data_IF_860997172239
#
_entry.id   IF_860997172239
#
_cell.length_a   1.000
_cell.length_b   1.000
_cell.length_c   1.000
_cell.angle_alpha   90.00
_cell.angle_beta   90.00
_cell.angle_gamma   90.00
#
_symmetry.space_group_name_H-M   'P 1'
#
loop_
_entity.id
_entity.type
_entity.pdbx_description
1 polymer ?
#
# COMPACT_ATOMS: atom_id res chain seq x y z
N UNK A 1 8.47 -19.35 6.19
CA UNK A 1 7.83 -18.48 6.87
C UNK A 1 9.20 -18.27 8.06
N UNK A 2 8.99 -16.74 8.38
CA UNK A 2 10.22 -16.34 9.39
C UNK A 2 9.48 -15.75 10.27
N UNK A 3 10.00 -15.53 11.91
CA UNK A 3 9.04 -14.72 12.45
C UNK A 3 9.87 -13.51 13.27
N UNK A 4 11.48 -13.56 13.23
CA UNK A 4 12.68 -12.85 13.72
C UNK A 4 12.91 -11.68 12.56
N UNK A 5 12.90 -11.66 11.85
CA UNK A 5 13.03 -10.89 10.77
C UNK A 5 11.89 -9.90 9.90
N UNK A 6 11.59 -9.07 10.03
CA UNK A 6 10.70 -7.73 9.60
C UNK A 6 10.88 -8.31 8.05
N UNK A 7 11.69 -8.48 7.44
CA UNK A 7 11.12 -8.64 5.67
C UNK A 7 12.25 -10.23 5.44
N UNK A 8 11.38 -11.09 5.92
CA UNK A 8 11.25 -12.85 4.95
C UNK A 8 11.50 -12.58 3.68
N UNK A 9 11.62 -11.85 2.95
CA UNK A 9 11.98 -11.85 1.14
C UNK A 9 12.83 -11.20 1.33
N UNK A 10 13.30 -11.11 -0.11
CA UNK A 10 14.62 -10.45 -1.28
C UNK A 10 14.02 -9.53 -1.11
N UNK A 11 14.56 -8.44 -1.28
CA UNK A 11 14.74 -6.45 -1.82
C UNK A 11 14.04 -6.77 -3.11
N UNK A 12 14.27 -7.72 -4.15
CA UNK A 12 13.54 -7.80 -5.63
C UNK A 12 12.13 -8.54 -5.36
N UNK A 13 11.77 -8.09 -6.45
CA UNK A 13 10.14 -8.85 -7.22
C UNK A 13 10.97 -9.79 -7.51
N UNK A 14 9.66 -10.59 -7.73
CA UNK A 14 9.97 -12.16 -8.22
C UNK A 14 10.19 -12.53 -9.35
N UNK A 15 11.40 -12.70 -10.48
CA UNK A 15 11.63 -12.24 -11.63
C UNK A 15 10.28 -12.92 -12.72
N UNK A 16 9.95 -14.49 -12.34
CA UNK A 16 8.74 -15.19 -12.70
C UNK A 16 7.55 -14.61 -12.25
N UNK A 17 7.00 -13.76 -11.73
CA UNK A 17 5.84 -12.71 -11.54
C UNK A 17 5.62 -11.91 -12.81
N UNK A 18 4.37 -11.89 -13.31
CA UNK A 18 3.74 -11.30 -14.41
C UNK A 18 2.65 -10.07 -13.97
N UNK A 19 2.20 -10.60 -14.36
CA UNK A 19 0.35 -9.95 -13.69
C UNK A 19 -0.06 -10.92 -12.89
N UNK A 20 -0.67 -10.83 -11.16
CA UNK A 20 -0.91 -11.38 -10.46
C UNK A 20 -2.53 -10.79 -9.96
N UNK A 21 -3.40 -11.08 -9.79
CA UNK A 21 -4.62 -10.69 -9.12
C UNK A 21 -5.02 -11.01 -8.11
N UNK A 22 -4.85 -10.39 -6.87
CA UNK A 22 -4.53 -10.78 -5.36
C UNK A 22 -6.30 -10.38 -4.94
N UNK A 23 -7.39 -11.48 -4.85
CA UNK A 23 -8.64 -10.88 -4.13
C UNK A 23 -8.15 -10.21 -2.38
N UNK A 24 -8.33 -9.07 -2.27
CA UNK A 24 -8.35 -8.04 -0.92
C UNK A 24 -9.66 -8.69 -0.02
N UNK A 25 -10.44 -8.88 -0.43
CA UNK A 25 -12.06 -8.77 0.30
C UNK A 25 -13.00 -9.84 -0.45
N UNK A 26 -13.53 -11.09 0.30
CA UNK A 26 -14.30 -12.40 -0.62
C UNK A 26 -15.75 -11.71 0.56
N UNK A 27 -16.61 -11.62 -0.13
CA UNK A 27 -18.19 -11.89 0.38
C UNK A 27 -18.39 -12.78 0.51
N UNK A 28 -18.14 -14.08 0.51
CA UNK A 28 -18.01 -15.39 0.61
C UNK A 28 -17.37 -16.24 1.75
N UNK A 29 -16.43 -15.28 2.11
CA UNK A 29 -15.39 -15.66 3.05
C UNK A 29 -15.50 -14.72 4.35
N UNK A 30 -16.49 -13.64 4.80
CA UNK A 30 -16.13 -12.83 5.40
C UNK A 30 -14.95 -12.59 5.78
N UNK A 31 -13.64 -12.17 4.99
CA UNK A 31 -12.43 -11.55 5.21
C UNK A 31 -13.13 -9.93 5.16
N UNK A 32 -13.17 -9.30 6.21
CA UNK A 32 -13.69 -7.54 5.95
C UNK A 32 -12.17 -6.98 5.88
N UNK A 33 -12.66 -5.88 5.42
CA UNK A 33 -11.39 -5.05 5.72
C UNK A 33 -11.49 -4.00 6.85
N UNK A 34 -10.38 -3.46 7.79
CA UNK A 34 -10.66 -2.36 8.45
C UNK A 34 -9.34 -1.32 8.18
N UNK A 35 -9.48 0.16 7.76
CA UNK A 35 -8.66 0.86 8.52
C UNK A 35 -7.80 0.69 9.42
N UNK A 36 -6.48 0.70 9.59
CA UNK A 36 -5.31 0.79 11.03
C UNK A 36 -5.88 1.72 11.98
N UNK A 37 -6.10 2.51 11.45
CA UNK A 37 -6.77 3.84 12.50
C UNK A 37 -7.07 4.64 11.57
N UNK A 38 -8.44 5.54 12.55
CA UNK A 38 -8.72 7.02 11.86
C UNK A 38 -7.85 7.92 11.77
N UNK A 39 -7.47 8.55 10.92
CA UNK A 39 -6.58 9.95 11.24
C UNK A 39 -6.49 10.41 9.71
N UNK A 40 -5.79 11.57 9.71
CA UNK A 40 -5.42 12.06 8.80
C UNK A 40 -4.32 11.94 7.80
N UNK A 41 -4.46 10.94 6.72
CA UNK A 41 -2.85 11.20 5.94
C UNK A 41 -1.65 12.09 6.03
N UNK A 42 -0.90 12.16 6.97
CA UNK A 42 0.18 13.26 7.03
C UNK A 42 0.99 13.32 5.99
N UNK A 43 1.60 12.25 5.49
CA UNK A 43 3.21 11.73 4.41
C UNK A 43 2.42 10.74 3.79
N UNK A 44 2.58 10.67 2.14
CA UNK A 44 2.01 9.67 1.60
C UNK A 44 3.33 8.53 1.15
N UNK A 45 2.81 7.31 0.59
CA UNK A 45 4.30 6.69 0.08
C UNK A 45 4.73 7.55 -1.66
N UNK A 46 6.16 6.98 -1.51
CA UNK A 46 7.00 7.53 -2.60
C UNK A 46 8.22 8.33 -2.57
N UNK A 47 8.80 8.88 -3.66
CA UNK A 47 10.08 9.73 -3.36
C UNK A 47 10.34 10.74 -2.86
N UNK A 48 10.66 11.26 -1.53
CA UNK A 48 10.39 12.67 -0.97
C UNK A 48 12.39 12.90 -0.44
N UNK A 49 12.64 14.07 -0.08
CA UNK A 49 13.84 14.48 0.17
C UNK A 49 15.28 13.46 0.41
N UNK A 50 14.96 13.42 -0.94
CA UNK A 50 16.36 12.37 -1.24
C UNK A 50 16.22 10.69 -1.12
N UNK A 51 14.65 9.80 -0.63
CA UNK A 51 14.42 8.95 -0.20
C UNK A 51 13.19 8.04 -0.20
N UNK A 52 13.50 7.10 -0.43
CA UNK A 52 11.72 6.45 -0.55
C UNK A 52 11.16 6.30 0.49
N UNK A 53 9.78 6.94 0.82
CA UNK A 53 9.14 6.68 1.80
C UNK A 53 8.33 5.23 1.22
N UNK A 54 8.57 4.26 2.12
CA UNK A 54 7.87 3.20 1.47
C UNK A 54 6.18 2.69 2.29
N UNK A 55 5.99 3.40 2.98
CA UNK A 55 4.49 3.69 3.24
C UNK A 55 3.60 5.00 3.59
N UNK A 56 2.52 5.41 4.41
CA UNK A 56 1.68 6.36 4.94
C UNK A 56 2.02 6.07 6.02
N UNK A 57 1.95 7.72 6.37
CA UNK A 57 2.07 8.38 7.69
C UNK A 57 0.65 8.77 8.19
N UNK A 58 -0.10 8.14 9.03
CA UNK A 58 -1.35 8.61 9.33
C UNK A 58 -1.05 9.39 10.95
N UNK A 59 -1.86 10.52 11.34
CA UNK A 59 -1.90 10.68 12.38
C UNK A 59 -2.83 9.79 13.00
N UNK A 60 -2.08 10.02 14.39
CA UNK A 60 -2.40 9.15 15.70
C UNK A 60 -1.71 10.07 16.96
N UNK A 61 -2.42 9.58 18.48
CA UNK A 61 -2.08 10.14 19.33
C UNK A 61 -1.71 8.96 20.06
N UNK A 62 -0.88 8.77 21.03
CA UNK A 62 -0.15 8.14 21.97
C UNK A 62 -0.96 7.08 22.81
N UNK A 63 -1.22 6.10 22.16
CA UNK A 63 -2.28 4.61 23.19
C UNK A 63 -3.56 4.85 22.09
N UNK A 64 -3.87 5.04 21.06
CA UNK A 64 -4.96 5.05 20.19
C UNK A 64 -4.49 3.91 19.66
N UNK A 65 -6.10 3.08 19.56
CA UNK A 65 -6.16 1.20 19.27
C UNK A 65 -5.42 1.26 17.35
N UNK A 66 -4.40 0.76 16.90
CA UNK A 66 -3.93 0.18 15.85
C UNK A 66 -4.73 -0.90 15.73
N UNK A 67 -5.14 -1.48 14.33
CA UNK A 67 -5.70 -2.06 14.05
C UNK A 67 -5.37 -3.29 12.72
N UNK A 68 -5.80 -4.34 12.81
CA UNK A 68 -5.32 -5.48 11.54
C UNK A 68 -6.19 -4.74 10.74
N UNK A 69 -5.52 -4.58 9.07
CA UNK A 69 -6.40 -3.94 8.06
C UNK A 69 -6.85 -5.45 7.23
N UNK A 70 -6.20 -6.76 7.38
CA UNK A 70 -7.23 -7.34 6.95
C UNK A 70 -7.01 -9.06 7.99
N UNK A 71 -7.99 -9.96 7.78
CA UNK A 71 -7.22 -11.14 8.58
C UNK A 71 -6.30 -11.49 8.32
N UNK A 72 -5.36 -12.51 9.04
CA UNK A 72 -4.21 -12.39 8.91
C UNK A 72 -3.50 -13.50 10.07
N UNK A 73 -2.50 -13.75 10.13
CA UNK A 73 -1.43 -14.46 11.29
C UNK A 73 -0.23 -12.94 11.27
N UNK A 74 -0.48 -12.89 12.78
CA UNK A 74 0.97 -12.09 13.36
C UNK A 74 2.56 -13.19 12.96
N UNK A 75 3.31 -12.21 11.74
CA UNK A 75 4.10 -13.12 11.42
C UNK A 75 5.42 -12.39 12.20
N UNK A 76 5.14 -11.15 12.33
CA UNK A 76 6.14 -10.79 13.61
C UNK A 76 5.78 -9.41 14.52
N UNK A 77 6.26 -9.51 15.77
CA UNK A 77 5.63 -8.35 16.83
C UNK A 77 6.94 -7.97 17.72
N UNK A 78 8.36 -7.12 17.43
CA UNK A 78 8.91 -6.71 18.41
C UNK A 78 9.69 -5.80 17.92
N UNK A 79 10.71 -4.94 18.42
CA UNK A 79 11.29 -4.10 18.12
C UNK A 79 12.60 -3.77 17.01
N UNK A 80 12.19 -3.50 15.81
CA UNK A 80 13.24 -3.41 14.56
C UNK A 80 13.58 -2.10 14.00
N UNK A 81 15.05 -1.79 14.39
CA UNK A 81 15.72 -0.37 13.55
C UNK A 81 14.84 0.76 13.53
N UNK A 82 14.65 1.45 12.41
CA UNK A 82 13.91 2.48 12.55
C UNK A 82 12.21 2.48 12.64
N UNK A 83 12.04 1.63 12.67
CA UNK A 83 10.66 1.31 12.23
C UNK A 83 10.11 1.20 14.00
N UNK A 84 11.18 0.90 15.32
CA UNK A 84 10.76 1.09 16.33
C UNK A 84 10.08 -0.40 16.52
N UNK A 85 8.88 -0.16 17.98
CA UNK A 85 8.12 -1.08 17.95
C UNK A 85 7.18 -1.44 16.68
N UNK A 86 7.29 -2.60 15.84
CA UNK A 86 6.62 -3.14 14.82
C UNK A 86 5.57 -4.44 15.09
N UNK A 87 4.59 -4.41 14.79
CA UNK A 87 4.01 -5.72 14.32
C UNK A 87 3.78 -6.02 12.60
N UNK A 88 3.60 -6.99 12.52
CA UNK A 88 3.66 -7.50 10.73
C UNK A 88 2.50 -8.61 10.97
N UNK A 89 1.19 -8.26 10.32
CA UNK A 89 0.43 -9.31 9.96
C UNK A 89 0.88 -10.01 8.22
N UNK A 90 0.62 -11.23 8.40
CA UNK A 90 0.71 -11.71 6.99
C UNK A 90 -0.50 -12.14 7.02
N UNK A 91 -1.32 -12.25 5.56
CA UNK A 91 -2.85 -12.03 4.95
C UNK A 91 -2.89 -13.28 4.23
N UNK A 92 -3.97 -13.81 3.95
CA UNK A 92 -3.78 -15.22 3.35
C UNK A 92 -3.12 -14.70 1.80
N UNK A 93 -3.88 -13.32 1.05
CA UNK A 93 -3.59 -13.46 -0.02
C UNK A 93 -2.13 -12.59 -0.50
N UNK A 94 -1.30 -12.96 0.51
CA UNK A 94 0.00 -13.01 0.29
C UNK A 94 0.52 -11.49 0.67
N UNK A 95 -0.45 -10.45 0.41
CA UNK A 95 0.09 -9.28 1.85
C UNK A 95 0.48 -9.08 2.80
N UNK A 96 1.59 -8.23 3.05
CA UNK A 96 2.05 -8.09 4.74
C UNK A 96 1.86 -6.93 4.94
N UNK A 97 1.11 -6.41 5.83
CA UNK A 97 0.97 -4.55 6.29
C UNK A 97 1.44 -5.41 8.04
N UNK A 98 2.51 -4.11 8.13
CA UNK A 98 3.27 -2.87 8.86
C UNK A 98 2.71 -2.12 9.98
N UNK A 99 2.47 -2.65 10.74
CA UNK A 99 2.61 -1.15 11.87
C UNK A 99 3.59 -0.88 12.81
N UNK A 100 3.79 0.18 12.64
CA UNK A 100 5.27 0.48 13.36
C UNK A 100 5.03 1.74 13.85
N UNK A 101 6.45 2.00 14.98
CA UNK A 101 6.21 3.94 15.46
C UNK A 101 5.54 3.48 16.77
N UNK A 102 4.76 1.70 16.99
CA UNK A 102 4.12 1.73 18.25
C UNK A 102 4.33 1.40 19.90
N UNK A 103 3.46 2.01 20.68
CA UNK A 103 3.57 1.87 22.01
C UNK A 103 3.78 1.11 22.77
N UNK A 104 2.66 0.24 22.49
CA UNK A 104 2.57 -1.03 22.77
C UNK A 104 1.83 -1.90 21.54
N UNK A 105 2.59 -3.22 22.32
CA UNK A 105 2.01 -4.66 21.55
C UNK A 105 0.71 -5.20 22.16
N UNK A 106 -0.35 -5.62 21.59
CA UNK A 106 -1.27 -6.16 21.63
C UNK A 106 -1.48 -7.64 21.38
N UNK A 107 -0.72 -8.16 20.48
CA UNK A 107 -0.36 -9.32 19.75
C UNK A 107 0.59 -10.24 19.74
N UNK A 108 0.79 -11.26 19.94
CA UNK A 108 2.31 -12.21 19.77
C UNK A 108 2.39 -12.95 18.55
N UNK A 109 3.57 -13.32 18.28
CA UNK A 109 3.77 -13.77 17.23
C UNK A 109 3.11 -15.22 17.25
N UNK A 110 2.27 -15.60 16.17
CA UNK A 110 1.63 -16.79 16.00
C UNK A 110 0.65 -15.87 15.92
N UNK A 111 -0.38 -15.43 16.82
CA UNK A 111 -1.79 -15.08 16.43
C UNK A 111 -2.15 -14.57 15.62
N UNK A 112 -3.70 -15.11 15.45
CA UNK A 112 -4.46 -15.19 14.59
C UNK A 112 -4.75 -13.98 15.06
N UNK A 113 -5.66 -12.88 14.05
CA UNK A 113 -6.14 -11.59 13.83
C UNK A 113 -7.46 -11.46 12.91
N UNK A 114 -8.27 -10.83 13.11
CA UNK A 114 -9.67 -10.38 12.70
C UNK A 114 -9.31 -9.02 11.83
N UNK A 115 -9.69 -8.68 10.76
CA UNK A 115 -9.96 -6.91 10.51
C UNK A 115 -10.60 -6.33 11.62
N UNK A 116 -9.78 -5.35 12.01
CA UNK A 116 -10.38 -4.40 13.15
C UNK A 116 -10.37 -4.81 14.46
N UNK A 117 -9.06 -5.70 14.49
CA UNK A 117 -8.26 -6.47 15.62
C UNK A 117 -7.52 -5.41 16.07
N UNK A 118 -7.38 -5.02 17.21
CA UNK A 118 -5.99 -4.17 18.05
C UNK A 118 -4.90 -4.78 17.64
N UNK A 119 -4.12 -4.73 17.12
CA UNK A 119 -2.68 -5.00 17.15
C UNK A 119 -1.75 -4.38 17.96
N UNK A 120 -1.67 -3.29 18.21
CA UNK A 120 -0.61 -2.52 19.24
C UNK A 120 -1.60 -1.15 19.43
N UNK A 121 -1.14 -0.77 19.72
CA UNK A 121 -1.46 0.95 20.67
C UNK A 121 -0.07 1.91 19.79
N UNK A 122 -0.96 3.06 19.20
CA UNK A 122 0.06 4.16 18.53
C UNK A 122 0.90 5.05 19.43
N UNK A 123 2.11 5.52 18.94
CA UNK A 123 3.45 5.77 19.94
C UNK A 123 4.39 6.59 18.69
N UNK A 124 5.43 6.77 19.24
CA UNK A 124 6.47 7.28 18.41
C UNK A 124 7.88 6.85 18.61
N UNK A 125 7.80 5.87 18.79
CA UNK A 125 8.99 4.45 19.16
C UNK A 125 10.03 4.46 17.55
N UNK A 126 11.10 4.17 17.98
CA UNK A 126 12.17 4.31 17.07
C UNK A 126 12.60 5.37 16.30
N UNK A 127 12.73 5.44 15.16
CA UNK A 127 13.24 6.94 14.13
C UNK A 127 11.42 7.59 14.10
N UNK A 128 11.45 8.47 14.56
CA UNK A 128 9.86 9.35 14.60
C UNK A 128 10.03 11.22 15.14
N UNK A 129 9.21 11.88 14.50
CA UNK A 129 9.53 13.31 15.06
C UNK A 129 8.67 13.23 15.31
N UNK A 130 7.38 12.54 15.72
CA UNK A 130 6.17 13.23 16.50
C UNK A 130 5.14 11.51 16.51
N UNK A 131 4.35 11.73 17.14
CA UNK A 131 3.10 10.49 17.38
C UNK A 131 2.57 10.49 15.73
N UNK A 132 2.69 9.23 15.44
CA UNK A 132 2.27 9.05 14.44
C UNK A 132 2.18 7.14 14.00
N UNK A 133 1.25 7.13 12.66
CA UNK A 133 1.12 5.38 12.56
C UNK A 133 2.07 5.34 11.12
N UNK A 134 3.00 4.93 11.25
CA UNK A 134 3.93 4.54 9.83
C UNK A 134 3.36 3.30 9.52
N UNK A 135 2.61 2.98 8.36
CA UNK A 135 1.83 2.06 7.82
C UNK A 135 2.20 1.60 6.62
N UNK A 136 2.40 0.29 5.77
CA UNK A 136 3.44 -0.23 5.15
C UNK A 136 2.41 -1.35 4.24
N UNK A 137 1.98 -1.36 3.09
CA UNK A 137 1.96 -3.22 2.98
C UNK A 137 3.01 -3.08 1.71
N UNK A 138 3.05 -4.75 1.66
CA UNK A 138 4.24 -5.12 1.01
C UNK A 138 3.31 -6.61 0.49
N UNK A 139 3.72 -6.48 -0.75
CA UNK A 139 3.87 -7.65 -1.89
C UNK A 139 5.32 -8.87 -1.58
N UNK A 140 5.12 -9.93 -1.31
CA UNK A 140 6.59 -10.72 -1.20
C UNK A 140 7.77 -10.01 -0.72
N UNK A 141 7.76 -9.24 0.20
CA UNK A 141 8.73 -7.74 0.90
C UNK A 141 8.97 -6.80 0.16
N UNK A 142 8.33 -6.52 -0.97
CA UNK A 142 8.42 -5.50 -1.22
C UNK A 142 7.04 -4.78 -1.38
N UNK A 143 7.67 -3.44 -1.30
CA UNK A 143 6.77 -2.13 -0.89
C UNK A 143 5.98 -1.79 -2.03
N UNK A 144 4.57 -1.88 -1.97
CA UNK A 144 3.21 -1.24 -2.80
C UNK A 144 2.67 -0.23 -2.18
N UNK A 145 2.35 1.13 -2.90
CA UNK A 145 1.67 2.20 -2.55
C UNK A 145 0.37 1.40 -1.31
N UNK A 146 0.20 1.73 -0.21
CA UNK A 146 -0.70 1.70 0.37
C UNK A 146 -2.49 2.57 0.13
N UNK A 147 -1.68 3.53 -0.82
CA UNK A 147 -2.98 4.67 -1.50
C UNK A 147 -3.27 4.13 -2.92
N UNK A 148 -2.83 2.41 -3.35
CA UNK A 148 -3.20 1.93 -4.67
C UNK A 148 -4.66 0.80 -3.61
N UNK A 149 -4.22 0.47 -2.84
CA UNK A 149 -5.64 0.07 -2.42
C UNK A 149 -6.59 0.54 -1.03
N UNK A 150 -6.46 1.27 -0.84
CA UNK A 150 -6.73 2.14 0.03
C UNK A 150 -7.69 3.74 -0.42
N UNK A 151 -8.73 4.36 -0.80
CA UNK A 151 -8.69 5.54 -0.52
C UNK A 151 -8.55 6.24 0.45
N UNK A 152 -7.37 7.09 -0.04
CA UNK A 152 -6.82 7.85 1.86
C UNK A 152 -7.52 8.68 2.40
N UNK A 153 -8.36 9.48 1.55
CA UNK A 153 -9.51 10.54 2.33
C UNK A 153 -10.79 9.64 2.37
N UNK A 154 -11.46 8.77 2.40
CA UNK A 154 -12.37 8.10 2.77
C UNK A 154 -12.21 6.77 3.65
N UNK A 155 -11.05 6.66 3.69
CA UNK A 155 -10.94 5.07 4.56
C UNK A 155 -11.24 3.99 3.99
N UNK A 156 -11.80 4.26 2.51
CA UNK A 156 -12.27 2.70 2.10
C UNK A 156 -11.61 1.88 0.72
N UNK A 157 -11.64 0.85 0.65
CA UNK A 157 -11.13 0.08 -0.57
C UNK A 157 -11.32 0.70 -2.04
N UNK A 158 -10.34 1.34 -2.38
CA UNK A 158 -10.75 0.72 -3.68
C UNK A 158 -11.12 0.17 -4.96
N UNK A 159 -10.97 -1.31 -4.61
CA UNK A 159 -11.36 -2.50 -4.88
C UNK A 159 -11.52 -3.56 -4.09
N UNK A 160 -12.75 -4.51 -4.13
CA UNK A 160 -12.64 -6.21 -3.89
C UNK A 160 -10.89 -6.74 -3.94
N UNK A 161 -10.39 -6.03 -5.34
CA UNK A 161 -8.87 -7.27 -6.08
C UNK A 161 -8.18 -6.46 -6.44
N UNK A 162 -7.01 -6.56 -6.31
CA UNK A 162 -5.62 -5.96 -6.72
C UNK A 162 -5.50 -6.47 -7.77
N UNK A 163 -4.84 -5.63 -9.05
CA UNK A 163 -4.08 -6.23 -9.68
C UNK A 163 -2.40 -5.97 -9.18
N UNK A 164 -1.42 -6.55 -9.43
CA UNK A 164 0.03 -6.44 -8.95
C UNK A 164 0.42 -6.57 -10.07
N UNK A 165 1.65 -5.63 -11.03
CA UNK A 165 2.05 -5.67 -12.40
C UNK A 165 3.36 -6.00 -11.71
N UNK A 166 4.40 -6.39 -12.05
CA UNK A 166 6.09 -6.80 -11.57
C UNK A 166 6.78 -5.65 -12.65
N UNK A 167 7.42 -4.85 -12.18
CA UNK A 167 8.36 -3.82 -12.60
C UNK A 167 9.56 -4.19 -12.56
N UNK A 168 10.80 -3.73 -12.83
CA UNK A 168 12.27 -4.00 -12.89
C UNK A 168 12.25 -4.06 -11.55
N UNK A 169 11.93 -3.39 -10.41
CA UNK A 169 12.16 -3.20 -8.95
C UNK A 169 11.35 -3.25 -8.16
N UNK A 170 10.46 -3.33 -8.39
CA UNK A 170 9.31 -3.12 -7.53
C UNK A 170 7.94 -4.24 -7.92
N UNK A 171 6.52 -3.50 -7.18
CA UNK A 171 5.30 -3.98 -8.24
C UNK A 171 4.08 -3.03 -7.95
N UNK A 172 4.19 -2.72 -9.43
CA UNK A 172 2.73 -1.24 -9.58
C UNK A 172 1.43 -2.57 -9.38
N UNK A 173 0.58 -1.51 -7.63
CA UNK A 173 -0.26 -1.92 -7.57
C UNK A 173 -1.56 -1.20 -8.05
N UNK A 174 -2.43 -2.16 -8.45
CA UNK A 174 -3.83 -1.03 -9.16
C UNK A 174 -5.54 -1.95 -8.50
N UNK A 175 -5.68 -1.13 -8.34
CA UNK A 175 -7.59 -1.73 -7.95
C UNK A 175 -7.68 -1.93 -9.47
N UNK A 176 -8.87 -3.21 -9.14
CA UNK A 176 -9.29 -4.41 -10.44
C UNK A 176 -10.46 -3.25 -11.14
N UNK A 177 -10.31 -3.15 -12.76
CA UNK A 177 -10.93 -2.48 -13.50
C UNK A 177 -10.59 -1.10 -13.99
N UNK A 178 -9.24 -0.70 -13.38
CA UNK A 178 -8.23 -0.14 -13.81
C UNK A 178 -7.58 -0.15 -15.25
N UNK A 179 -7.95 1.15 -16.00
CA UNK A 179 -7.48 0.87 -17.61
C UNK A 179 -6.37 1.40 -17.55
N UNK A 180 -5.51 1.18 -18.46
CA UNK A 180 -4.76 1.60 -18.87
C UNK A 180 -4.39 1.65 -20.36
N UNK A 181 -3.73 2.61 -21.16
CA UNK A 181 -3.77 2.99 -22.62
C UNK A 181 -2.14 2.83 -22.77
N UNK A 182 -1.66 1.92 -23.87
CA UNK A 182 -0.58 2.09 -24.89
C UNK A 182 -0.37 3.52 -25.18
N UNK A 183 0.49 4.30 -25.25
CA UNK A 183 1.26 4.99 -25.88
C UNK A 183 1.45 4.59 -27.26
N UNK A 184 0.74 5.39 -28.26
CA UNK A 184 1.12 5.16 -29.91
C UNK A 184 2.02 6.72 -30.37
N UNK A 185 2.46 6.14 -31.66
CA UNK A 185 3.42 6.80 -32.25
C UNK A 185 2.84 8.25 -32.51
N UNK A 186 2.88 10.03 -31.99
CA UNK A 186 2.33 10.69 -32.43
C UNK A 186 1.69 11.02 -31.26
N UNK A 187 1.11 10.17 -30.23
CA UNK A 187 0.11 10.58 -29.08
C UNK A 187 0.66 11.54 -28.06
N UNK A 188 0.01 12.27 -27.28
CA UNK A 188 0.34 13.76 -26.63
C UNK A 188 -0.91 13.37 -25.81
N UNK A 189 -0.49 14.04 -24.24
CA UNK A 189 -1.40 14.04 -22.95
C UNK A 189 -2.91 14.64 -23.56
N UNK A 190 -3.02 15.44 -24.37
CA UNK A 190 -4.39 16.14 -24.49
C UNK A 190 -5.03 15.11 -25.60
N UNK A 191 -4.78 14.36 -26.56
CA UNK A 191 -5.43 13.59 -27.31
C UNK A 191 -5.93 12.20 -26.04
N UNK A 192 -4.97 11.58 -25.34
CA UNK A 192 -4.68 10.26 -24.97
C UNK A 192 -6.06 11.21 -23.86
N UNK A 193 -6.30 12.06 -22.72
CA UNK A 193 -6.83 12.54 -21.98
C UNK A 193 -8.32 12.66 -22.43
N UNK A 194 -8.19 13.71 -23.52
CA UNK A 194 -9.93 13.43 -24.29
C UNK A 194 -10.83 12.06 -25.26
N UNK A 195 -9.59 11.22 -25.44
CA UNK A 195 -10.25 9.98 -25.72
C UNK A 195 -10.73 8.93 -24.62
N UNK A 196 -10.44 9.02 -23.26
CA UNK A 196 -11.02 8.68 -21.89
C UNK A 196 -11.73 9.56 -21.27
N UNK A 197 -12.24 10.75 -21.68
CA UNK A 197 -12.98 11.38 -21.00
C UNK A 197 -12.09 12.10 -19.53
N UNK A 198 -11.04 12.06 -19.68
CA UNK A 198 -10.41 12.64 -18.61
C UNK A 198 -9.86 13.68 -18.84
N UNK A 199 -9.17 14.57 -17.70
CA UNK A 199 -8.55 15.80 -17.44
C UNK A 199 -6.77 15.12 -17.98
N UNK A 200 -6.42 16.03 -18.61
CA UNK A 200 -4.91 15.93 -18.26
C UNK A 200 -4.41 16.06 -17.15
N UNK A 201 -5.20 17.25 -16.15
CA UNK A 201 -4.29 17.24 -14.65
C UNK A 201 -4.63 15.68 -13.70
N UNK A 202 -5.59 14.78 -13.85
CA UNK A 202 -6.16 13.35 -13.34
C UNK A 202 -5.41 12.87 -14.44
N UNK A 203 -4.99 12.69 -15.24
CA UNK A 203 -4.29 11.97 -16.07
C UNK A 203 -2.33 12.18 -15.84
N UNK A 204 -2.19 13.23 -15.46
CA UNK A 204 -0.83 13.70 -14.92
C UNK A 204 -0.76 13.24 -13.38
N UNK A 205 -1.53 13.05 -12.71
CA UNK A 205 -2.12 13.02 -11.21
C UNK A 205 -1.97 11.34 -11.16
N UNK A 206 -2.63 10.41 -12.09
CA UNK A 206 -2.78 9.11 -12.01
C UNK A 206 -1.26 8.79 -12.32
N UNK A 207 -0.69 9.39 -13.06
CA UNK A 207 0.80 8.91 -13.37
C UNK A 207 1.66 8.80 -12.71
N UNK A 208 1.87 9.94 -12.06
CA UNK A 208 3.38 10.59 -11.40
C UNK A 208 3.45 11.32 -12.31
N UNK A 209 3.17 11.92 -13.81
CA UNK A 209 3.66 12.28 -14.81
C UNK A 209 3.71 14.30 -14.53
N UNK A 210 4.04 14.83 -14.73
CA UNK A 210 4.04 16.37 -15.11
C UNK A 210 3.41 16.62 -16.42
N UNK A 211 2.69 18.11 -16.76
CA UNK A 211 2.64 17.74 -18.07
C UNK A 211 3.24 18.31 -19.14
N UNK A 212 4.25 18.44 -19.01
CA UNK A 212 5.79 18.65 -19.72
C UNK A 212 6.84 17.02 -19.41
N UNK A 213 6.21 16.24 -19.15
CA UNK A 213 6.32 14.98 -19.05
C UNK A 213 6.37 14.36 -20.59
N UNK A 214 7.53 14.11 -21.59
CA UNK A 214 7.81 13.49 -22.50
C UNK A 214 7.02 12.41 -22.29
N UNK A 215 6.25 11.42 -23.64
CA UNK A 215 5.35 10.23 -23.32
C UNK A 215 6.12 9.42 -24.46
N UNK A 216 6.50 7.89 -24.35
CA UNK A 216 7.29 7.48 -25.10
C UNK A 216 6.10 6.25 -25.61
N UNK A 217 6.74 5.76 -26.80
CA UNK A 217 5.80 4.91 -27.56
C UNK A 217 6.09 3.44 -26.69
N UNK A 218 4.96 3.04 -26.75
CA UNK A 218 4.88 1.78 -25.45
C UNK A 218 4.64 2.16 -24.13
N UNK A 219 4.71 3.09 -23.86
CA UNK A 219 4.49 3.52 -22.17
C UNK A 219 2.80 3.31 -22.52
N UNK A 220 2.56 2.79 -20.43
CA UNK A 220 1.49 2.22 -20.43
C UNK A 220 0.97 3.62 -19.32
N UNK A 221 0.31 4.29 -19.93
CA UNK A 221 -0.59 5.51 -19.01
C UNK A 221 -1.71 4.75 -17.96
N UNK A 222 -2.11 5.08 -16.86
CA UNK A 222 -3.19 4.78 -16.34
C UNK A 222 -3.96 5.64 -16.78
N UNK A 223 -5.32 5.57 -17.18
CA UNK A 223 -6.18 6.95 -18.10
C UNK A 223 -8.15 6.40 -17.40
N UNK A 224 -7.92 5.33 -16.60
CA UNK A 224 -9.20 5.40 -15.46
C UNK A 224 -9.03 4.13 -14.26
N UNK A 225 -9.26 4.63 -13.52
CA UNK A 225 -9.40 4.00 -11.98
C UNK A 225 -10.44 3.18 -12.13
N UNK A 226 -10.50 2.01 -10.99
CA UNK A 226 -11.68 1.37 -11.09
C UNK A 226 -12.88 1.98 -10.16
N UNK A 227 -14.06 1.99 -10.67
CA UNK A 227 -15.26 2.98 -10.37
C UNK A 227 -15.61 2.23 -9.03
N UNK A 228 -16.11 3.00 -7.96
CA UNK A 228 -16.99 2.15 -6.36
C UNK A 228 -17.85 1.38 -6.89
#
# INVERSE_FOLDING_TARGET
>A
WNTTNPNAYGPAPDPNDSLLLLKLTDPDWACGFSMPIEGIVTSRFGWRDGRNHNGVDIDLEVWDPVRSMFPGVVRFSGYYGSFGRLVVVRHHNGLESFYAHLHRFKVNVGDVVEAGQVVGLGGSSGRSSGSHLHFELRFKGVPIDPGRVIDLSSGQLQADTLVLKRTRWSYAAYPRGTRFHTVEKGEHLYAIAERYGTSIHKLCELNGISRRSILRVGQQLLVAEAGP
#
